data_IF_884426501733
#
_entry.id   IF_884426501733
#
_cell.length_a   1.000
_cell.length_b   1.000
_cell.length_c   1.000
_cell.angle_alpha   90.00
_cell.angle_beta   90.00
_cell.angle_gamma   90.00
#
_symmetry.space_group_name_H-M   'P 1'
#
loop_
_entity.id
_entity.type
_entity.pdbx_description
1 polymer ?
#
# COMPACT_ATOMS: atom_id res chain seq x y z
N UNK A 1 -10.05 7.00 -59.18
CA UNK A 1 -8.74 6.48 -59.51
C UNK A 1 -7.64 7.68 -59.07
N UNK A 2 -8.12 8.50 -59.80
CA UNK A 2 -6.90 9.76 -60.53
C UNK A 2 -7.03 10.56 -58.79
N UNK A 3 -8.41 10.67 -58.63
CA UNK A 3 -8.38 12.00 -57.48
C UNK A 3 -7.52 10.98 -56.16
N UNK A 4 -7.55 9.90 -55.47
CA UNK A 4 -7.12 9.51 -54.65
C UNK A 4 -5.25 9.36 -54.84
N UNK A 5 -5.08 9.06 -56.09
CA UNK A 5 -3.54 9.80 -56.12
C UNK A 5 -2.87 10.74 -56.04
N UNK A 6 -3.74 12.35 -56.48
CA UNK A 6 -3.47 13.60 -56.25
C UNK A 6 -3.75 14.05 -54.86
N UNK A 7 -4.50 13.12 -53.79
CA UNK A 7 -5.06 13.74 -52.37
C UNK A 7 -3.49 12.81 -51.65
N UNK A 8 -3.11 11.63 -52.04
CA UNK A 8 -1.94 11.18 -51.41
C UNK A 8 -0.55 11.86 -52.12
N UNK A 9 -0.42 12.36 -53.14
CA UNK A 9 0.49 12.97 -53.33
C UNK A 9 0.65 14.65 -53.00
N UNK A 10 -0.25 15.35 -52.47
CA UNK A 10 -0.35 16.52 -51.82
C UNK A 10 -0.20 16.14 -50.15
N UNK A 11 -1.09 15.38 -49.85
CA UNK A 11 -0.28 15.14 -47.99
C UNK A 11 1.26 14.06 -48.39
N UNK A 12 1.92 13.83 -48.95
CA UNK A 12 3.45 13.35 -49.16
C UNK A 12 4.05 14.54 -49.26
N UNK A 13 3.79 15.54 -49.98
CA UNK A 13 4.30 16.95 -50.33
C UNK A 13 4.33 17.57 -49.31
N UNK A 14 3.60 17.62 -48.05
CA UNK A 14 3.79 19.27 -47.22
C UNK A 14 3.91 18.27 -46.19
N UNK A 15 5.06 18.66 -45.29
CA UNK A 15 5.49 18.53 -44.35
C UNK A 15 4.86 18.66 -42.72
N UNK A 16 3.96 19.35 -42.73
CA UNK A 16 3.04 18.88 -41.53
C UNK A 16 1.96 18.21 -41.71
N UNK A 17 1.49 17.85 -42.99
CA UNK A 17 0.16 16.74 -43.44
C UNK A 17 0.95 15.35 -43.32
N UNK A 18 2.51 15.23 -43.58
CA UNK A 18 2.85 13.91 -43.54
C UNK A 18 3.56 13.78 -42.05
N UNK A 19 3.57 15.09 -40.85
CA UNK A 19 3.56 14.74 -39.61
C UNK A 19 2.41 14.29 -38.95
N UNK A 20 1.10 14.35 -39.51
CA UNK A 20 -0.08 14.52 -39.06
C UNK A 20 -0.21 13.29 -39.50
N UNK A 21 0.14 12.98 -40.35
CA UNK A 21 -0.30 11.62 -41.16
C UNK A 21 0.87 10.47 -40.40
N UNK A 22 1.97 10.74 -40.16
CA UNK A 22 2.88 9.64 -39.34
C UNK A 22 1.90 9.83 -37.72
N UNK A 23 1.52 10.77 -37.07
CA UNK A 23 1.14 10.36 -35.73
C UNK A 23 -0.17 9.72 -35.85
N UNK A 24 -1.04 9.47 -37.07
CA UNK A 24 -2.37 9.31 -37.12
C UNK A 24 -1.98 7.62 -37.20
N UNK A 25 -0.91 7.25 -38.19
CA UNK A 25 -0.48 6.11 -38.27
C UNK A 25 0.58 5.30 -37.05
N UNK A 26 0.93 5.89 -36.14
CA UNK A 26 1.46 5.66 -34.98
C UNK A 26 0.14 5.74 -34.08
N UNK A 27 -0.33 6.63 -33.41
CA UNK A 27 -1.32 6.59 -32.76
C UNK A 27 -2.71 6.42 -32.84
N UNK A 28 -3.15 6.00 -33.78
CA UNK A 28 -4.58 5.63 -34.39
C UNK A 28 -5.17 6.64 -35.00
N UNK A 29 -6.67 7.08 -35.68
CA UNK A 29 -7.26 7.52 -35.99
C UNK A 29 -7.73 8.32 -34.14
N UNK A 30 -8.31 9.37 -33.94
CA UNK A 30 -8.83 9.87 -32.75
C UNK A 30 -10.24 9.42 -32.81
N UNK A 31 -10.52 8.47 -32.39
CA UNK A 31 -12.09 7.51 -32.14
C UNK A 31 -12.71 8.15 -31.20
N UNK A 32 -13.71 9.36 -31.63
CA UNK A 32 -14.37 10.16 -30.92
C UNK A 32 -15.32 10.00 -29.93
N UNK A 33 -15.82 8.30 -30.37
CA UNK A 33 -16.85 7.23 -29.32
C UNK A 33 -16.18 6.71 -28.33
N UNK A 34 -14.51 6.42 -28.28
CA UNK A 34 -13.86 5.87 -27.02
C UNK A 34 -13.59 6.84 -25.79
N UNK A 35 -13.75 7.03 -24.79
CA UNK A 35 -12.87 7.48 -24.09
C UNK A 35 -11.20 7.26 -23.63
N UNK A 36 -11.37 6.03 -24.09
CA UNK A 36 -9.96 5.70 -23.90
C UNK A 36 -8.90 6.09 -24.71
N UNK A 37 -9.35 6.85 -25.59
CA UNK A 37 -8.02 7.47 -26.37
C UNK A 37 -7.32 8.58 -25.65
N UNK A 38 -7.82 9.13 -24.57
CA UNK A 38 -7.64 10.22 -24.08
C UNK A 38 -7.01 9.49 -22.44
N UNK A 39 -7.43 8.28 -22.33
CA UNK A 39 -7.00 7.68 -21.21
C UNK A 39 -5.35 7.20 -21.61
N UNK A 40 -4.89 6.96 -22.42
CA UNK A 40 -3.29 6.63 -22.72
C UNK A 40 -2.59 7.85 -22.96
N UNK A 41 -3.02 8.95 -22.87
CA UNK A 41 -2.47 10.62 -22.11
C UNK A 41 -2.38 10.70 -20.78
N UNK A 42 -2.91 10.07 -19.87
CA UNK A 42 -2.90 10.49 -18.80
C UNK A 42 -1.27 9.91 -18.34
N UNK A 43 -0.55 10.74 -18.06
CA UNK A 43 0.95 10.59 -17.61
C UNK A 43 0.45 9.57 -16.50
N UNK A 44 1.17 8.25 -16.34
CA UNK A 44 0.31 7.72 -15.33
C UNK A 44 1.34 8.28 -14.04
N UNK A 45 0.82 8.71 -13.14
CA UNK A 45 1.33 9.64 -11.53
C UNK A 45 1.92 8.31 -10.64
N UNK A 46 3.19 8.36 -10.78
CA UNK A 46 3.63 7.70 -9.96
C UNK A 46 2.94 7.48 -8.54
N UNK A 47 2.61 6.38 -7.59
CA UNK A 47 2.34 6.36 -6.45
C UNK A 47 3.11 7.55 -5.52
N UNK A 48 4.26 7.73 -5.56
CA UNK A 48 4.66 9.23 -4.78
C UNK A 48 4.25 10.47 -5.02
N UNK A 49 4.38 10.73 -6.47
CA UNK A 49 3.66 12.07 -7.17
C UNK A 49 2.28 12.44 -6.67
N UNK A 50 1.34 11.04 -6.31
CA UNK A 50 -0.41 10.96 -5.98
C UNK A 50 0.03 11.41 -4.44
N UNK A 51 0.83 10.29 -4.19
CA UNK A 51 1.29 10.81 -2.27
C UNK A 51 1.04 12.51 -1.65
N UNK A 52 2.63 12.91 -2.79
CA UNK A 52 2.64 14.44 -2.74
C UNK A 52 1.67 15.04 -3.14
N UNK A 53 1.05 14.60 -3.74
CA UNK A 53 -0.37 15.82 -4.28
C UNK A 53 -1.28 16.12 -3.61
N UNK A 54 -1.42 14.61 -2.32
CA UNK A 54 -2.25 14.39 -1.30
C UNK A 54 -2.43 15.21 -0.02
N UNK A 55 -0.83 15.10 -0.27
CA UNK A 55 -0.36 16.04 1.28
C UNK A 55 -0.30 17.55 1.16
N UNK A 56 -0.06 17.90 -0.34
CA UNK A 56 -0.67 18.99 -0.53
C UNK A 56 -1.77 19.65 -0.71
N UNK A 57 -2.84 19.08 -1.01
CA UNK A 57 -4.27 19.30 -1.08
C UNK A 57 -4.42 19.07 0.91
N UNK A 58 -3.68 18.46 1.30
CA UNK A 58 -4.31 18.51 2.66
C UNK A 58 -3.85 19.78 3.63
N UNK A 59 -2.30 19.83 3.24
CA UNK A 59 -2.00 20.66 3.97
C UNK A 59 -2.76 22.28 3.60
N UNK A 60 -3.28 22.45 2.19
CA UNK A 60 -4.14 23.40 1.86
C UNK A 60 -5.63 23.34 2.82
N UNK A 61 -6.08 22.37 2.66
CA UNK A 61 -7.15 22.29 3.39
C UNK A 61 -7.13 22.25 5.05
N UNK A 62 -5.69 21.77 5.56
CA UNK A 62 -5.83 21.93 7.43
C UNK A 62 -5.38 23.60 7.12
N UNK A 63 -4.35 24.31 6.06
CA UNK A 63 -4.39 25.67 7.07
C UNK A 63 -5.71 26.46 6.50
N UNK A 64 -6.66 26.05 5.70
CA UNK A 64 -8.37 27.04 5.58
C UNK A 64 -8.88 26.49 7.01
N UNK A 65 -8.66 25.13 7.51
CA UNK A 65 -9.56 25.26 8.58
C UNK A 65 -8.76 25.85 10.18
N UNK A 66 -7.59 26.08 10.14
CA UNK A 66 -6.61 27.27 10.93
C UNK A 66 -7.65 28.41 10.72
N UNK A 67 -7.57 29.34 9.34
CA UNK A 67 -7.91 30.35 8.83
C UNK A 67 -9.62 30.37 8.98
N UNK A 68 -10.56 29.48 9.23
CA UNK A 68 -11.67 29.42 9.67
C UNK A 68 -11.95 29.51 10.87
N UNK A 69 -11.56 28.86 11.68
CA UNK A 69 -11.42 29.09 12.90
C UNK A 69 -10.74 30.40 13.81
N UNK A 70 -9.77 31.01 13.15
CA UNK A 70 -9.33 32.28 13.31
C UNK A 70 -10.44 33.59 12.87
N UNK A 71 -10.97 33.20 11.87
CA UNK A 71 -12.53 33.70 11.39
C UNK A 71 -13.58 33.81 12.03
N UNK A 72 -13.86 32.73 12.65
CA UNK A 72 -14.97 32.22 13.30
C UNK A 72 -14.77 33.28 14.65
N UNK A 73 -13.46 33.24 15.65
CA UNK A 73 -13.57 34.20 16.60
C UNK A 73 -13.31 35.21 16.47
N UNK A 74 -12.91 36.00 15.26
CA UNK A 74 -13.03 37.14 14.63
C UNK A 74 -14.08 37.64 14.70
N UNK A 75 -15.29 37.43 14.12
CA UNK A 75 -16.79 37.35 13.91
C UNK A 75 -16.84 37.30 15.23
N UNK A 76 -17.19 36.42 15.91
CA UNK A 76 -17.89 36.70 17.54
C UNK A 76 -17.21 37.83 17.95
N UNK A 77 -16.15 38.37 18.08
CA UNK A 77 -15.31 39.45 18.47
C UNK A 77 -16.38 40.65 17.91
N UNK A 78 -16.18 40.63 16.75
CA UNK A 78 -16.57 42.21 15.86
C UNK A 78 -18.38 42.25 16.03
N UNK A 79 -18.70 40.81 16.17
CA UNK A 79 -20.25 40.72 17.22
C UNK A 79 -20.23 41.30 18.52
N UNK A 80 -19.38 40.99 19.19
CA UNK A 80 -19.53 41.37 20.77
C UNK A 80 -18.70 43.06 20.85
N UNK A 81 -18.01 43.73 20.13
CA UNK A 81 -17.30 44.71 20.17
C UNK A 81 -18.76 45.44 19.58
N UNK A 82 -19.87 45.24 18.66
CA UNK A 82 -20.55 45.99 18.70
C UNK A 82 -22.01 45.99 19.18
N UNK A 83 -22.11 44.74 20.03
CA UNK A 83 -22.96 45.10 21.54
C UNK A 83 -22.72 46.09 22.05
N UNK A 84 -21.25 45.50 22.81
CA UNK A 84 -20.69 46.07 23.67
C UNK A 84 -20.67 48.04 23.59
N UNK A 85 -20.21 48.37 22.18
CA UNK A 85 -20.29 49.59 21.99
C UNK A 85 -21.69 50.35 22.01
N UNK A 86 -22.79 49.62 21.48
CA UNK A 86 -24.08 50.17 21.47
C UNK A 86 -24.32 50.29 23.27
N UNK A 87 -23.65 49.38 24.37
CA UNK A 87 -23.74 49.17 25.77
C UNK A 87 -23.00 50.53 26.34
N UNK A 88 -21.68 50.85 25.93
CA UNK A 88 -21.07 51.72 26.28
C UNK A 88 -20.74 53.39 25.94
N UNK A 89 -21.32 54.08 25.72
CA UNK A 89 -21.19 55.34 26.31
C UNK A 89 -20.95 55.84 27.57
N UNK A 90 -19.82 54.63 28.50
CA UNK A 90 -19.58 55.23 29.48
C UNK A 90 -18.33 54.07 29.83
N UNK A 91 -16.94 54.52 29.25
CA UNK A 91 -16.24 54.25 29.80
C UNK A 91 -15.12 52.90 29.87
N UNK A 92 -15.21 52.21 29.81
CA UNK A 92 -14.80 50.56 30.32
C UNK A 92 -14.39 49.70 29.00
N UNK A 93 -14.62 50.43 27.58
CA UNK A 93 -14.30 49.41 26.62
C UNK A 93 -13.03 48.95 26.79
N UNK A 94 -12.12 50.05 26.25
CA UNK A 94 -10.50 49.88 26.04
C UNK A 94 -9.79 48.98 26.36
N UNK A 95 -10.34 48.37 27.85
CA UNK A 95 -9.63 47.08 28.45
C UNK A 95 -9.75 45.38 27.69
N UNK A 96 -11.16 45.77 27.54
CA UNK A 96 -11.41 44.45 27.25
C UNK A 96 -10.96 44.03 25.67
N UNK A 97 -10.76 45.12 24.61
CA UNK A 97 -10.37 44.78 23.50
C UNK A 97 -8.96 44.40 23.25
N UNK A 98 -7.75 45.10 24.73
CA UNK A 98 -6.28 44.78 24.93
C UNK A 98 -6.70 43.19 25.05
N UNK A 99 -7.24 42.91 26.17
CA UNK A 99 -6.96 41.23 26.68
C UNK A 99 -7.27 40.20 25.46
N UNK A 100 -8.37 40.50 24.82
CA UNK A 100 -8.60 39.87 23.46
C UNK A 100 -8.21 39.60 22.13
N UNK A 101 -7.09 40.73 22.03
CA UNK A 101 -6.14 40.99 21.19
C UNK A 101 -5.03 39.49 21.31
N UNK A 102 -4.36 39.79 22.77
CA UNK A 102 -4.09 38.44 23.32
C UNK A 102 -4.68 37.22 23.00
N UNK A 103 -5.62 37.56 23.20
CA UNK A 103 -6.33 35.99 23.01
C UNK A 103 -6.36 35.40 21.29
N UNK A 104 -6.17 36.80 20.42
CA UNK A 104 -6.42 36.15 19.09
C UNK A 104 -4.94 35.78 18.93
N UNK A 105 -3.95 36.37 19.57
CA UNK A 105 -2.85 36.37 18.57
C UNK A 105 -2.10 34.63 18.98
N UNK A 106 -2.75 34.40 20.19
CA UNK A 106 -2.31 32.94 20.15
C UNK A 106 -3.26 31.78 19.33
N UNK A 107 -4.24 32.62 18.76
CA UNK A 107 -4.80 31.67 17.46
C UNK A 107 -4.12 32.06 16.00
N UNK A 108 -3.02 33.46 15.86
CA UNK A 108 -2.55 32.94 14.95
C UNK A 108 -1.92 32.38 14.26
N UNK A 109 -2.34 31.70 12.71
CA UNK A 109 -1.91 30.69 12.13
C UNK A 109 -0.10 30.73 11.66
N UNK A 110 0.53 30.06 12.60
CA UNK A 110 2.05 29.91 12.40
C UNK A 110 2.31 28.72 11.22
N UNK A 111 2.84 29.45 10.18
CA UNK A 111 3.47 28.65 8.95
C UNK A 111 4.15 27.17 9.99
N UNK A 112 4.74 27.27 10.97
CA UNK A 112 5.54 26.46 11.44
C UNK A 112 4.70 25.03 12.16
N UNK A 113 3.20 25.13 11.92
CA UNK A 113 2.31 24.81 12.74
C UNK A 113 1.49 23.46 11.74
N UNK A 114 2.08 23.62 10.19
CA UNK A 114 1.59 22.68 9.15
C UNK A 114 1.88 21.58 9.59
N UNK A 115 1.26 20.64 9.07
CA UNK A 115 1.10 18.84 9.21
C UNK A 115 1.91 18.23 8.85
N UNK A 116 3.02 18.68 7.86
CA UNK A 116 3.78 17.89 7.41
C UNK A 116 5.45 18.15 7.85
N UNK A 117 5.33 19.23 8.71
CA UNK A 117 6.38 19.42 9.68
C UNK A 117 6.46 18.97 10.74
N UNK A 118 5.24 19.19 11.06
CA UNK A 118 4.82 18.42 12.69
C UNK A 118 4.49 16.89 13.03
N UNK A 119 4.49 16.23 11.16
CA UNK A 119 4.57 15.02 11.25
C UNK A 119 5.87 14.35 11.07
N UNK A 120 6.90 14.97 10.32
CA UNK A 120 8.39 14.85 10.47
C UNK A 120 9.13 15.17 10.92
N UNK A 121 8.54 16.01 12.46
CA UNK A 121 9.17 16.36 13.40
C UNK A 121 8.77 15.52 14.83
N UNK A 122 7.24 14.69 14.56
CA UNK A 122 6.73 13.63 15.28
C UNK A 122 7.54 12.60 14.94
N UNK A 123 7.83 12.37 13.57
CA UNK A 123 8.24 10.39 13.34
C UNK A 123 9.50 10.89 13.93
N UNK A 124 10.12 11.81 13.63
CA UNK A 124 11.70 11.84 13.83
C UNK A 124 12.08 11.86 15.30
N UNK A 125 10.84 12.19 16.19
CA UNK A 125 10.90 11.92 17.79
C UNK A 125 10.38 10.68 18.05
N UNK A 126 9.27 9.98 17.42
CA UNK A 126 9.44 8.49 17.69
C UNK A 126 10.20 7.84 17.04
N UNK A 127 11.57 7.88 16.15
CA UNK A 127 12.07 7.08 15.99
C UNK A 127 13.47 7.42 16.74
N UNK A 128 13.54 8.47 17.40
CA UNK A 128 14.54 8.63 18.35
C UNK A 128 13.99 7.53 20.15
N UNK A 129 13.02 8.18 20.33
CA UNK A 129 12.08 7.13 21.33
C UNK A 129 11.78 5.54 21.07
N UNK A 130 11.80 5.18 19.83
CA UNK A 130 12.10 3.74 19.74
C UNK A 130 13.50 3.45 19.51
N UNK A 131 14.55 4.40 18.90
CA UNK A 131 15.99 4.02 19.53
C UNK A 131 16.71 4.11 20.75
N UNK A 132 15.40 4.80 21.66
CA UNK A 132 16.34 4.37 23.00
C UNK A 132 15.69 3.68 23.57
N UNK A 133 14.11 3.24 23.53
CA UNK A 133 13.71 2.04 23.85
C UNK A 133 14.48 0.54 23.49
N UNK A 134 14.80 0.55 22.04
CA UNK A 134 15.21 -0.63 22.11
C UNK A 134 16.89 -0.52 22.26
N UNK A 135 17.49 0.63 22.73
CA UNK A 135 19.09 0.77 23.23
C UNK A 135 18.92 0.47 25.00
N UNK A 136 17.39 0.72 25.62
CA UNK A 136 17.54 0.45 26.72
C UNK A 136 17.16 -1.44 26.80
N UNK A 137 16.42 -1.74 25.80
CA UNK A 137 16.25 -3.44 25.65
C UNK A 137 17.57 -3.98 25.70
N UNK A 138 18.25 -3.48 24.92
CA UNK A 138 19.95 -4.21 24.61
C UNK A 138 20.44 -4.16 26.29
N UNK A 139 20.72 -2.48 26.78
CA UNK A 139 21.35 -2.58 28.00
C UNK A 139 21.09 -3.16 29.09
N UNK A 140 19.37 -3.80 28.93
CA UNK A 140 18.68 -4.34 30.16
C UNK A 140 19.01 -5.95 30.12
N UNK A 141 19.71 -6.44 29.05
CA UNK A 141 19.99 -7.64 28.47
C UNK A 141 21.76 -7.58 28.98
N UNK A 142 22.26 -6.67 29.44
CA UNK A 142 23.48 -6.39 29.66
C UNK A 142 24.15 -6.76 31.14
N UNK A 143 23.41 -6.11 32.24
CA UNK A 143 23.43 -6.51 33.71
C UNK A 143 23.31 -7.86 34.08
N UNK A 144 23.11 -9.14 33.21
CA UNK A 144 23.49 -10.72 34.13
C UNK A 144 24.86 -11.02 33.52
N UNK A 145 25.84 -10.36 33.24
CA UNK A 145 27.03 -11.08 32.56
C UNK A 145 28.37 -10.63 33.75
N UNK A 146 28.17 -8.98 34.26
CA UNK A 146 29.34 -8.40 35.09
C UNK A 146 29.44 -8.79 36.42
N UNK A 147 29.56 -10.17 36.71
CA UNK A 147 29.97 -10.12 38.30
C UNK A 147 30.68 -11.83 38.43
N UNK A 148 31.29 -11.80 37.74
CA UNK A 148 32.55 -12.98 37.67
C UNK A 148 34.14 -11.96 37.79
N UNK A 149 34.84 -11.41 38.88
CA UNK A 149 35.81 -11.12 39.26
C UNK A 149 36.86 -12.44 38.95
N UNK A 150 37.65 -12.22 37.99
CA UNK A 150 38.94 -12.61 37.35
C UNK A 150 39.35 -13.54 38.53
N UNK A 151 39.62 -14.82 38.95
CA UNK A 151 40.56 -15.92 39.33
C UNK A 151 41.45 -16.24 37.95
N UNK A 152 42.77 -16.00 38.74
CA UNK A 152 44.02 -16.96 37.68
C UNK A 152 43.42 -18.23 37.81
N UNK A 153 42.90 -19.01 37.75
CA UNK A 153 42.47 -20.31 37.35
C UNK A 153 43.15 -21.32 35.84
N UNK A 154 44.13 -21.98 36.18
CA UNK A 154 44.39 -23.12 34.94
C UNK A 154 43.57 -23.23 34.41
N UNK A 155 43.62 -23.80 33.36
CA UNK A 155 42.52 -23.88 32.12
C UNK A 155 42.14 -25.79 32.71
N UNK A 156 41.18 -26.33 33.09
CA UNK A 156 40.89 -27.24 33.38
C UNK A 156 40.40 -28.60 31.87
N UNK A 157 40.91 -29.87 31.74
CA UNK A 157 40.62 -30.41 30.82
C UNK A 157 39.32 -30.20 30.32
N UNK A 158 39.29 -29.92 28.78
CA UNK A 158 37.54 -30.05 28.66
C UNK A 158 36.86 -31.23 28.98
N UNK A 159 35.86 -31.35 29.73
CA UNK A 159 35.07 -32.12 29.58
C UNK A 159 35.03 -33.58 28.18
N UNK A 160 34.65 -34.40 28.24
CA UNK A 160 34.34 -35.15 27.02
C UNK A 160 32.84 -35.34 27.24
N UNK A 161 32.31 -34.37 25.79
CA UNK A 161 30.78 -34.87 25.73
C UNK A 161 30.38 -36.42 26.47
N UNK A 162 29.31 -36.55 27.10
CA UNK A 162 28.72 -37.76 26.89
C UNK A 162 28.26 -38.71 25.76
N UNK A 163 28.78 -39.59 24.86
CA UNK A 163 28.86 -40.22 23.92
C UNK A 163 27.34 -40.54 24.04
N UNK A 164 26.25 -40.01 23.14
CA UNK A 164 24.87 -40.25 22.87
C UNK A 164 25.14 -41.32 22.13
N UNK A 165 24.72 -42.80 22.58
CA UNK A 165 24.59 -43.62 21.67
C UNK A 165 22.95 -43.67 21.31
N UNK A 166 23.47 -43.11 19.58
CA UNK A 166 21.73 -43.64 19.35
C UNK A 166 21.69 -44.63 19.14
N UNK A 167 20.33 -45.24 19.45
CA UNK A 167 19.75 -46.52 18.87
C UNK A 167 19.20 -45.88 17.16
N UNK A 168 20.51 -46.35 16.06
CA UNK A 168 20.59 -46.17 15.38
C UNK A 168 19.54 -47.45 14.35
N UNK A 169 17.88 -47.20 14.32
CA UNK A 169 17.09 -47.90 13.60
C UNK A 169 17.75 -48.39 11.92
N UNK A 170 18.13 -49.45 12.22
CA UNK A 170 18.88 -50.40 11.21
C UNK A 170 18.01 -50.39 10.32
N UNK A 171 16.52 -50.36 10.59
CA UNK A 171 15.59 -51.46 9.47
C UNK A 171 15.30 -50.05 8.65
N UNK A 172 15.50 -48.56 8.00
CA UNK A 172 15.05 -48.02 7.49
C UNK A 172 15.72 -48.35 6.06
N UNK A 173 15.18 -48.29 5.41
CA UNK A 173 15.09 -48.24 3.61
C UNK A 173 15.18 -47.12 3.33
N UNK A 174 16.42 -46.85 3.06
CA UNK A 174 16.61 -45.77 2.49
C UNK A 174 15.79 -45.67 0.80
N UNK A 175 14.60 -44.44 1.18
CA UNK A 175 13.70 -44.65 -0.02
C UNK A 175 14.81 -43.16 -0.81
N UNK A 176 15.23 -44.20 -1.99
CA UNK A 176 15.63 -43.41 -3.29
C UNK A 176 14.85 -42.60 -3.75
N UNK A 177 14.73 -41.18 -3.52
CA UNK A 177 14.21 -39.80 -3.79
C UNK A 177 13.68 -40.02 -5.54
N UNK A 178 14.36 -40.54 -6.24
CA UNK A 178 14.58 -41.03 -7.81
C UNK A 178 14.11 -42.15 -8.09
N UNK A 179 13.11 -42.94 -7.28
CA UNK A 179 12.31 -43.83 -8.30
C UNK A 179 11.45 -43.61 -8.91
N UNK A 180 11.30 -44.18 -9.69
CA UNK A 180 10.29 -43.43 -10.87
C UNK A 180 8.86 -44.22 -10.79
N UNK A 181 8.83 -45.30 -10.08
CA UNK A 181 7.60 -46.39 -9.84
C UNK A 181 6.97 -45.53 -8.53
N UNK A 182 7.87 -44.47 -7.24
CA UNK A 182 7.25 -44.42 -6.36
C UNK A 182 6.62 -42.85 -7.26
N UNK A 183 7.54 -42.05 -7.73
CA UNK A 183 6.66 -40.81 -8.43
C UNK A 183 5.37 -41.13 -9.05
N UNK A 184 5.09 -42.04 -9.84
CA UNK A 184 4.49 -42.62 -10.60
C UNK A 184 3.18 -42.77 -9.85
N UNK A 185 3.54 -43.49 -8.50
CA UNK A 185 2.49 -43.86 -7.58
C UNK A 185 1.55 -42.70 -7.21
N UNK A 186 2.54 -41.18 -6.71
CA UNK A 186 2.21 -40.24 -6.17
C UNK A 186 1.22 -39.43 -7.10
N UNK A 187 1.87 -39.86 -8.66
CA UNK A 187 1.13 -38.89 -9.55
C UNK A 187 -0.68 -39.23 -9.72
N UNK A 188 -0.72 -40.57 -9.85
CA UNK A 188 -1.65 -41.35 -10.29
C UNK A 188 -2.61 -41.41 -8.89
N UNK A 189 -2.54 -41.57 -7.47
CA UNK A 189 -2.93 -41.22 -6.27
C UNK A 189 -3.45 -39.26 -6.34
N UNK A 190 -2.29 -38.51 -6.68
CA UNK A 190 -3.47 -37.23 -7.18
C UNK A 190 -4.45 -36.97 -7.71
N UNK A 191 -3.79 -37.87 -9.34
CA UNK A 191 -5.26 -37.64 -10.22
C UNK A 191 -6.57 -38.08 -9.93
N UNK A 192 -6.20 -39.74 -9.27
CA UNK A 192 -7.53 -39.94 -8.49
C UNK A 192 -8.32 -39.42 -7.53
N UNK A 193 -7.31 -38.41 -6.85
CA UNK A 193 -8.25 -37.53 -5.95
C UNK A 193 -8.65 -36.31 -6.38
N UNK A 194 -8.02 -35.88 -7.60
CA UNK A 194 -8.62 -34.81 -8.33
C UNK A 194 -10.06 -35.46 -9.17
N UNK A 195 -10.01 -36.66 -9.65
CA UNK A 195 -11.07 -37.07 -10.11
C UNK A 195 -12.15 -37.08 -8.88
N UNK A 196 -12.16 -37.07 -8.35
CA UNK A 196 -12.97 -37.93 -6.85
C UNK A 196 -13.81 -36.21 -6.27
N UNK A 197 -12.50 -34.71 -6.20
CA UNK A 197 -13.09 -33.79 -6.08
C UNK A 197 -13.66 -33.46 -7.21
N UNK A 198 -13.73 -33.70 -8.55
CA UNK A 198 -14.38 -33.01 -9.60
C UNK A 198 -15.57 -32.96 -9.82
N UNK A 199 -16.55 -31.47 -9.23
CA UNK A 199 -18.04 -32.24 -9.37
C UNK A 199 -18.39 -32.18 -7.32
N UNK A 200 -17.58 -32.01 -6.88
CA UNK A 200 -17.97 -31.94 -5.15
C UNK A 200 -18.23 -30.42 -4.44
N UNK A 201 -19.29 -30.11 -3.73
CA UNK A 201 -19.38 -29.18 -3.20
C UNK A 201 -18.68 -28.02 -2.72
N UNK A 202 -18.70 -26.93 -3.60
CA UNK A 202 -17.42 -25.85 -2.67
C UNK A 202 -16.99 -25.40 -1.62
N UNK A 203 -16.56 -25.47 -0.82
CA UNK A 203 -15.94 -25.00 0.61
C UNK A 203 -15.36 -23.21 0.88
N UNK A 204 -16.36 -22.93 1.85
CA UNK A 204 -15.85 -21.45 2.04
C UNK A 204 -14.38 -20.86 2.18
N UNK A 205 -13.41 -21.39 2.12
CA UNK A 205 -12.33 -21.86 2.28
C UNK A 205 -11.56 -22.00 1.08
N UNK A 206 -12.16 -22.72 0.06
CA UNK A 206 -11.81 -22.48 -0.97
C UNK A 206 -12.34 -21.87 -2.05
N UNK A 207 -13.58 -21.04 -1.40
CA UNK A 207 -13.79 -19.69 -2.53
C UNK A 207 -12.94 -18.19 -2.14
N UNK A 208 -12.15 -18.30 -0.37
CA UNK A 208 -11.53 -17.96 -0.17
C UNK A 208 -10.27 -17.11 -1.07
N UNK A 209 -10.06 -18.87 -0.97
CA UNK A 209 -8.84 -19.21 -1.69
C UNK A 209 -8.56 -18.60 -3.09
N UNK A 210 -9.66 -18.44 -3.92
CA UNK A 210 -10.02 -18.68 -5.44
C UNK A 210 -9.86 -16.87 -5.60
N UNK A 211 -10.28 -16.15 -4.32
CA UNK A 211 -10.50 -15.03 -4.31
C UNK A 211 -9.19 -14.13 -4.49
N UNK A 212 -7.90 -14.70 -3.37
CA UNK A 212 -7.18 -13.99 -3.39
C UNK A 212 -5.63 -13.87 -4.17
N UNK A 213 -5.28 -14.80 -4.86
CA UNK A 213 -4.89 -15.18 -6.61
C UNK A 213 -4.78 -14.09 -7.16
N UNK A 214 -4.56 -13.03 -7.47
CA UNK A 214 -4.54 -12.41 -8.70
C UNK A 214 -3.43 -11.82 -9.02
N UNK A 215 -2.75 -11.92 -10.63
CA UNK A 215 -2.17 -11.36 -11.13
C UNK A 215 -0.41 -12.51 -11.41
N UNK A 216 -0.67 -13.51 -11.13
CA UNK A 216 0.35 -14.57 -11.87
C UNK A 216 0.18 -14.99 -12.99
N UNK A 217 1.10 -15.17 -13.70
CA UNK A 217 0.82 -16.16 -14.79
C UNK A 217 0.45 -17.65 -14.19
N UNK A 218 -0.11 -18.04 -15.21
CA UNK A 218 -0.70 -19.68 -14.78
C UNK A 218 -1.39 -19.69 -13.40
N UNK A 219 -2.35 -18.98 -12.77
CA UNK A 219 -2.84 -18.70 -11.66
C UNK A 219 -3.76 -20.02 -11.33
N UNK A 220 -4.37 -20.26 -12.59
CA UNK A 220 -5.86 -21.37 -12.62
C UNK A 220 -4.90 -22.48 -12.41
N UNK A 221 -3.56 -23.07 -12.81
CA UNK A 221 -2.96 -24.03 -12.80
C UNK A 221 -2.37 -24.34 -11.40
N UNK A 222 -2.00 -23.02 -10.47
CA UNK A 222 -1.58 -22.93 -9.19
C UNK A 222 -2.51 -23.34 -8.43
N UNK A 223 -3.72 -23.07 -8.30
CA UNK A 223 -4.69 -22.85 -7.23
C UNK A 223 -5.45 -24.10 -7.69
N UNK A 224 -5.30 -24.95 -8.75
CA UNK A 224 -5.65 -26.28 -9.00
C UNK A 224 -4.59 -26.87 -7.90
N UNK A 225 -3.26 -27.10 -8.56
CA UNK A 225 -2.66 -27.66 -6.96
C UNK A 225 -2.81 -27.60 -5.64
N UNK A 226 -3.21 -26.10 -5.37
CA UNK A 226 -2.99 -25.67 -4.20
C UNK A 226 -4.72 -26.67 -3.35
N UNK A 227 -5.88 -26.10 -4.56
CA UNK A 227 -6.78 -27.05 -4.13
C UNK A 227 -7.89 -28.23 -4.40
N UNK A 228 -6.28 -28.99 -4.95
CA UNK A 228 -6.39 -30.49 -5.38
C UNK A 228 -7.76 -30.84 -6.50
N UNK A 229 -8.01 -29.29 -7.12
CA UNK A 229 -8.86 -29.49 -8.57
C UNK A 229 -8.42 -29.53 -9.34
N UNK A 230 -8.98 -29.69 -10.78
CA UNK A 230 -8.80 -29.23 -11.68
C UNK A 230 -8.85 -28.01 -12.16
N UNK A 231 -7.79 -27.62 -12.60
CA UNK A 231 -7.91 -25.93 -13.49
C UNK A 231 -9.03 -25.48 -14.31
N UNK A 232 -9.70 -26.17 -14.85
CA UNK A 232 -11.08 -25.84 -15.66
C UNK A 232 -12.25 -25.73 -14.84
N UNK A 233 -12.14 -26.73 -13.97
CA UNK A 233 -13.32 -26.48 -12.69
C UNK A 233 -12.95 -25.02 -11.53
N UNK A 234 -11.58 -24.65 -11.58
CA UNK A 234 -11.40 -23.66 -11.08
C UNK A 234 -11.59 -22.60 -11.63
N UNK A 235 -11.48 -22.42 -13.26
CA UNK A 235 -11.78 -21.39 -14.12
C UNK A 235 -13.50 -21.39 -14.30
N UNK A 236 -13.98 -22.22 -14.42
CA UNK A 236 -15.31 -22.02 -14.15
C UNK A 236 -16.21 -21.40 -13.17
N UNK A 237 -15.56 -21.85 -11.75
CA UNK A 237 -16.03 -21.29 -10.63
C UNK A 237 -15.62 -19.71 -10.82
N UNK A 238 -14.43 -19.61 -10.90
CA UNK A 238 -14.02 -17.79 -10.69
C UNK A 238 -14.78 -17.20 -11.66
N UNK A 239 -15.15 -17.64 -13.18
CA UNK A 239 -16.09 -16.68 -13.68
C UNK A 239 -17.25 -16.76 -13.07
N UNK A 240 -17.87 -17.88 -12.61
CA UNK A 240 -19.31 -17.71 -11.84
C UNK A 240 -19.28 -16.34 -10.43
N UNK A 241 -18.07 -16.44 -10.10
CA UNK A 241 -17.92 -15.22 -8.77
C UNK A 241 -17.87 -14.15 -9.28
N UNK A 242 -17.10 -13.96 -10.17
CA UNK A 242 -17.16 -12.77 -10.94
C UNK A 242 -18.65 -12.08 -11.58
N UNK A 243 -19.06 -13.04 -11.99
CA UNK A 243 -20.75 -12.64 -12.35
C UNK A 243 -21.44 -12.38 -11.26
N UNK A 244 -21.56 -12.87 -10.26
CA UNK A 244 -22.28 -13.02 -9.12
C UNK A 244 -21.95 -11.38 -8.12
N UNK A 245 -20.69 -10.69 -8.42
CA UNK A 245 -20.48 -9.73 -7.97
C UNK A 245 -21.33 -8.38 -8.44
N UNK A 246 -20.95 -9.12 -10.05
CA UNK A 246 -21.75 -7.78 -11.35
C UNK A 246 -23.11 -7.71 -11.16
N UNK A 247 -23.93 -8.23 -10.66
CA UNK A 247 -25.19 -8.71 -10.69
C UNK A 247 -25.49 -7.72 -9.24
N UNK A 248 -24.54 -7.96 -8.71
CA UNK A 248 -24.80 -7.18 -6.81
C UNK A 248 -24.67 -6.14 -6.81
N UNK A 249 -23.93 -5.02 -7.80
CA UNK A 249 -23.46 -3.46 -7.75
C UNK A 249 -24.63 -3.22 -8.92
#
# INVERSE_FOLDING_TARGET
MHFQVVSIYEVLKSSELREKYNNVLEFGLPDWRQPIYYYRKMRKLAWYEAVIVLIAVSTIAHYLMMWAAYYEKYLVLKQSLKKSRKRDKKGESEGTVTQLHEALEVYRPRFCDLLPFLMANGSWNMLKLAVFIAQEQLKRKEPEVVDEVHIPHRPPPAPRAPEFTYEMATDLKPVSTNNPEASAKYTNEAEESQKKLSGAPWSCEELYHLWIVLGTPNRWECMARVLNRNAQDVTVMAGKLKHMKQVRL
#
